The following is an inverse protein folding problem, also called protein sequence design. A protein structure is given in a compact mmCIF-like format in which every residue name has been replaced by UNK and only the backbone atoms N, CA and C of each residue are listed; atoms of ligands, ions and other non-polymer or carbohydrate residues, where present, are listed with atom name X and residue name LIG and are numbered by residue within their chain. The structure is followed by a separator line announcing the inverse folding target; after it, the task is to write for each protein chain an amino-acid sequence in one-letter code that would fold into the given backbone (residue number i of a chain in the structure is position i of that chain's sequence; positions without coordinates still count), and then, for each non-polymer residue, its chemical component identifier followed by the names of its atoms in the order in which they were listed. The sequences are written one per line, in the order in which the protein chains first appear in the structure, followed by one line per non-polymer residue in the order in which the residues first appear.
data_IF_344635475645
#
_entry.id   IF_344635475645
#
_cell.length_a   1.000
_cell.length_b   1.000
_cell.length_c   1.000
_cell.angle_alpha   90.00
_cell.angle_beta   90.00
_cell.angle_gamma   90.00
#
_symmetry.space_group_name_H-M   'P 1'
#
loop_
_entity.id
_entity.type
_entity.pdbx_description
1 polymer ?
#
# COMPACT_ATOMS: atom_id res chain seq x y z
N UNK A 1 14.44 41.89 62.76
CA UNK A 1 14.33 43.59 61.53
C UNK A 1 15.37 43.02 60.35
N UNK A 2 14.90 42.59 59.12
CA UNK A 2 15.68 43.01 57.63
C UNK A 2 15.21 42.36 56.45
N UNK A 3 14.70 43.45 56.42
CA UNK A 3 13.52 42.56 54.74
C UNK A 3 14.88 43.25 53.45
N UNK A 4 14.52 42.05 52.82
CA UNK A 4 15.53 42.24 51.60
C UNK A 4 14.77 41.80 50.42
N UNK A 5 13.64 42.61 50.06
CA UNK A 5 12.29 42.63 48.82
C UNK A 5 13.16 43.25 48.20
N UNK A 6 14.14 42.47 46.75
CA UNK A 6 14.64 42.87 46.05
C UNK A 6 13.12 43.25 44.48
N UNK A 7 12.90 44.13 44.90
CA UNK A 7 11.76 44.52 43.76
C UNK A 7 12.06 44.01 42.52
N UNK A 8 11.29 42.73 41.41
CA UNK A 8 11.27 42.48 40.62
C UNK A 8 10.41 43.78 39.67
N UNK A 9 11.36 44.25 39.36
CA UNK A 9 11.49 45.24 38.49
C UNK A 9 10.66 44.72 36.84
N UNK A 10 9.70 44.70 37.05
CA UNK A 10 8.48 44.32 35.61
C UNK A 10 9.06 45.87 34.68
N UNK A 11 9.29 45.48 33.53
CA UNK A 11 9.53 46.25 32.27
C UNK A 11 8.32 46.64 31.87
N UNK A 12 7.50 47.78 31.93
CA UNK A 12 6.63 48.56 31.62
C UNK A 12 6.43 48.96 30.30
N UNK A 13 6.96 48.39 29.26
CA UNK A 13 7.04 48.29 27.91
C UNK A 13 5.55 48.13 27.62
N UNK A 14 4.99 49.00 27.75
CA UNK A 14 3.37 49.01 27.39
C UNK A 14 3.62 48.44 25.67
N UNK A 15 2.97 47.21 25.37
CA UNK A 15 2.87 47.22 24.15
C UNK A 15 1.79 48.12 23.53
N UNK A 16 2.07 48.41 21.89
CA UNK A 16 1.42 49.77 21.59
C UNK A 16 0.61 49.17 21.15
N UNK A 17 -0.82 49.73 21.21
CA UNK A 17 -2.24 49.09 20.79
C UNK A 17 -2.23 49.17 19.32
N UNK A 18 -1.27 50.26 18.41
CA UNK A 18 -1.26 49.08 17.12
C UNK A 18 -0.69 48.04 17.10
N UNK A 19 0.19 47.49 17.47
CA UNK A 19 0.54 46.24 17.82
C UNK A 19 -0.50 45.01 18.01
N UNK A 20 -1.26 45.17 18.92
CA UNK A 20 -2.16 44.26 18.98
C UNK A 20 -3.55 44.65 18.53
N UNK A 21 -3.64 45.83 17.75
CA UNK A 21 -4.55 45.71 16.51
C UNK A 21 -3.98 45.39 14.97
N UNK A 22 -3.02 45.28 14.99
CA UNK A 22 -2.28 44.34 14.06
C UNK A 22 -2.31 42.78 14.39
N UNK A 23 -1.92 42.47 15.29
CA UNK A 23 -1.91 41.31 15.23
C UNK A 23 -3.41 40.48 15.69
N UNK A 24 -4.79 41.07 16.02
CA UNK A 24 -5.49 40.65 16.10
C UNK A 24 -6.15 40.76 14.78
N UNK A 25 -5.97 41.98 13.79
CA UNK A 25 -5.99 41.85 12.23
C UNK A 25 -5.84 40.57 11.48
N UNK A 26 -4.13 40.19 11.73
CA UNK A 26 -3.29 39.47 11.12
C UNK A 26 -4.28 37.81 12.14
N UNK A 27 -4.66 37.58 13.07
CA UNK A 27 -5.29 36.48 13.49
C UNK A 27 -6.26 36.11 12.67
N UNK A 28 -7.28 37.02 12.21
CA UNK A 28 -8.64 37.22 11.85
C UNK A 28 -8.51 36.97 10.33
N UNK A 29 -7.63 37.62 9.90
CA UNK A 29 -7.12 37.06 7.99
C UNK A 29 -6.47 35.94 8.21
N UNK A 30 -5.61 35.33 9.42
CA UNK A 30 -5.12 33.97 9.15
C UNK A 30 -6.02 32.66 9.13
N UNK A 31 -6.85 32.82 10.45
CA UNK A 31 -8.44 32.19 10.39
C UNK A 31 -9.19 32.20 9.00
N UNK A 32 -9.32 33.14 8.59
CA UNK A 32 -10.06 33.42 7.36
C UNK A 32 -9.62 32.46 6.50
N UNK A 33 -8.47 33.00 5.75
CA UNK A 33 -7.81 31.60 4.94
C UNK A 33 -7.53 30.06 5.15
N UNK A 34 -7.54 29.94 6.79
CA UNK A 34 -7.34 28.40 7.34
C UNK A 34 -8.90 28.22 6.32
N UNK A 35 -10.20 28.36 6.92
CA UNK A 35 -11.58 28.19 6.64
C UNK A 35 -11.52 28.51 5.22
N UNK A 36 -10.98 29.06 4.48
CA UNK A 36 -11.35 29.13 2.67
C UNK A 36 -10.31 27.86 1.98
N UNK A 37 -8.86 27.77 2.90
CA UNK A 37 -8.03 26.40 2.39
C UNK A 37 -8.96 25.32 2.72
N UNK A 38 -9.55 24.99 3.97
CA UNK A 38 -10.47 23.82 3.92
C UNK A 38 -11.57 23.86 3.38
N UNK A 39 -12.25 24.79 2.87
CA UNK A 39 -13.66 24.51 1.67
C UNK A 39 -13.38 24.38 0.25
N UNK A 40 -12.06 24.80 0.21
CA UNK A 40 -11.19 24.67 -0.98
C UNK A 40 -10.97 22.85 -1.31
N UNK A 41 -9.99 22.34 0.01
CA UNK A 41 -10.06 21.08 0.17
C UNK A 41 -11.29 20.19 0.20
N UNK A 42 -12.01 20.52 0.96
CA UNK A 42 -13.20 19.49 0.86
C UNK A 42 -14.12 19.99 -0.57
N UNK A 43 -14.26 21.34 -1.32
CA UNK A 43 -14.75 21.32 -2.62
C UNK A 43 -14.04 20.30 -3.40
N UNK A 44 -12.85 20.24 -3.45
CA UNK A 44 -12.09 19.52 -4.29
C UNK A 44 -12.14 18.10 -4.50
N UNK A 45 -12.09 17.40 -2.98
CA UNK A 45 -12.15 16.07 -2.73
C UNK A 45 -13.77 15.39 -2.19
N UNK A 46 -14.84 16.67 -2.45
CA UNK A 46 -16.08 16.13 -1.92
C UNK A 46 -15.80 15.14 -3.45
N UNK A 47 -16.38 13.65 -2.93
CA UNK A 47 -16.50 12.55 -3.62
C UNK A 47 -18.42 12.62 -3.08
N UNK A 48 -18.74 12.81 -4.19
CA UNK A 48 -20.85 12.86 -4.04
C UNK A 48 -21.18 11.91 -3.11
N UNK A 49 -21.60 12.63 -2.32
CA UNK A 49 -22.33 11.14 -1.54
C UNK A 49 -23.25 10.56 -2.13
N UNK A 50 -22.61 9.15 -1.90
CA UNK A 50 -23.12 8.25 -2.52
C UNK A 50 -23.88 7.67 -1.11
N UNK A 51 -25.43 7.86 -1.43
CA UNK A 51 -26.33 7.25 -0.50
C UNK A 51 -25.94 6.40 0.26
N UNK A 52 -26.17 6.57 1.42
CA UNK A 52 -25.42 5.24 2.62
C UNK A 52 -26.26 4.03 1.97
N UNK A 53 -26.09 3.08 1.04
CA UNK A 53 -26.14 1.81 0.20
C UNK A 53 -26.12 1.25 1.61
N UNK A 54 -27.53 0.71 2.26
CA UNK A 54 -27.77 0.14 3.10
C UNK A 54 -26.83 -1.22 3.46
N UNK A 55 -25.89 -1.00 4.79
CA UNK A 55 -24.85 -1.79 4.46
C UNK A 55 -25.49 -3.10 4.96
N UNK A 56 -26.03 -3.98 4.46
CA UNK A 56 -26.18 -5.19 4.54
C UNK A 56 -25.03 -5.65 4.68
N UNK A 57 -24.98 -5.89 6.25
CA UNK A 57 -24.13 -6.75 7.06
C UNK A 57 -24.19 -7.87 6.52
N UNK A 58 -23.84 -8.34 5.38
CA UNK A 58 -23.60 -9.62 4.84
C UNK A 58 -21.76 -9.66 5.74
N UNK A 59 -22.37 -10.28 6.87
CA UNK A 59 -21.39 -10.83 7.89
C UNK A 59 -20.10 -11.53 6.33
N UNK A 60 -19.38 -10.78 6.59
CA UNK A 60 -18.14 -11.36 5.32
C UNK A 60 -17.60 -12.03 6.10
N UNK A 61 -17.73 -13.18 6.16
CA UNK A 61 -17.05 -14.55 6.29
C UNK A 61 -15.80 -13.46 6.47
N UNK A 62 -14.41 -13.69 7.46
CA UNK A 62 -13.49 -13.55 8.14
C UNK A 62 -12.74 -14.59 7.21
N UNK A 63 -12.43 -14.54 5.73
CA UNK A 63 -11.96 -15.25 5.30
C UNK A 63 -10.58 -15.93 6.17
N UNK A 64 -10.34 -16.65 7.12
CA UNK A 64 -9.34 -17.40 7.65
C UNK A 64 -8.88 -18.47 6.71
N UNK A 65 -7.91 -18.84 6.63
CA UNK A 65 -7.56 -19.66 5.78
C UNK A 65 -8.81 -21.22 6.07
N UNK A 66 -9.06 -21.48 4.74
CA UNK A 66 -10.08 -22.32 4.27
C UNK A 66 -9.32 -23.63 5.23
N UNK A 67 -10.23 -24.39 6.15
CA UNK A 67 -9.26 -25.55 6.62
C UNK A 67 -9.99 -26.55 5.46
N UNK A 68 -8.26 -27.16 5.01
CA UNK A 68 -8.48 -28.21 3.63
C UNK A 68 -8.96 -29.41 4.55
N UNK A 69 -10.40 -30.11 3.74
CA UNK A 69 -11.20 -31.09 4.35
C UNK A 69 -10.24 -32.48 4.57
N UNK A 70 -9.27 -32.49 3.57
CA UNK A 70 -8.42 -33.79 3.13
C UNK A 70 -7.15 -33.30 2.75
N UNK A 71 -6.73 -33.11 3.78
CA UNK A 71 -5.14 -32.81 3.90
C UNK A 71 -3.93 -33.64 3.07
N UNK A 72 -4.23 -34.90 3.50
CA UNK A 72 -3.15 -35.68 3.03
C UNK A 72 -3.80 -36.15 1.59
N UNK A 73 -4.96 -36.32 1.35
CA UNK A 73 -4.99 -37.06 0.04
C UNK A 73 -5.11 -35.99 -0.74
N UNK A 74 -5.90 -34.68 -0.58
CA UNK A 74 -5.36 -33.18 -1.55
C UNK A 74 -3.86 -32.88 -1.62
N UNK A 75 -3.07 -33.20 -0.65
CA UNK A 75 -1.08 -33.41 -0.79
C UNK A 75 -1.07 -34.20 -1.83
N UNK A 76 -1.42 -35.45 -1.88
CA UNK A 76 -1.26 -36.63 -2.07
C UNK A 76 -1.81 -36.69 -3.80
N UNK A 77 -2.73 -35.94 -4.43
CA UNK A 77 -3.31 -35.71 -5.94
C UNK A 77 -2.23 -34.14 -6.39
N UNK A 78 -2.21 -33.41 -5.67
CA UNK A 78 -0.84 -32.60 -5.93
C UNK A 78 0.22 -32.85 -6.18
N UNK A 79 0.76 -33.81 -5.56
CA UNK A 79 1.83 -34.26 -6.10
C UNK A 79 2.17 -35.33 -7.16
N UNK A 80 0.99 -36.30 -7.20
CA UNK A 80 1.05 -36.95 -8.31
C UNK A 80 0.42 -36.17 -9.63
N UNK A 81 -0.07 -35.16 -9.67
CA UNK A 81 -0.27 -34.18 -10.58
C UNK A 81 1.47 -33.73 -11.37
N UNK A 82 1.88 -33.21 -10.01
CA UNK A 82 3.18 -31.92 -10.03
C UNK A 82 4.46 -33.34 -11.09
N UNK A 83 4.06 -34.31 -10.47
CA UNK A 83 5.17 -35.76 -10.85
C UNK A 83 4.84 -35.76 -12.61
N UNK A 84 3.59 -35.60 -12.51
CA UNK A 84 3.06 -36.27 -14.33
C UNK A 84 3.70 -34.95 -15.11
N UNK A 85 3.59 -34.12 -14.88
CA UNK A 85 3.96 -32.57 -15.81
C UNK A 85 5.49 -32.70 -15.97
N UNK A 86 6.34 -33.08 -14.35
CA UNK A 86 7.59 -33.36 -14.61
C UNK A 86 8.45 -34.32 -15.43
N UNK A 87 7.85 -35.47 -15.58
CA UNK A 87 8.16 -36.72 -16.18
C UNK A 87 6.92 -36.93 -17.59
N UNK A 88 6.42 -36.37 -17.91
CA UNK A 88 5.71 -36.70 -19.01
C UNK A 88 5.64 -35.12 -20.38
N UNK A 89 5.75 -35.73 -21.48
CA UNK A 89 5.49 -34.62 -22.41
C UNK A 89 4.71 -34.00 -22.46
N UNK A 90 4.64 -32.79 -22.68
CA UNK A 90 3.23 -32.27 -23.05
C UNK A 90 2.89 -30.94 -24.03
N UNK A 91 1.93 -30.42 -24.54
CA UNK A 91 1.46 -28.96 -25.51
C UNK A 91 0.99 -28.11 -24.84
N UNK A 92 1.96 -27.24 -24.59
CA UNK A 92 0.97 -25.70 -24.15
C UNK A 92 0.51 -25.45 -25.14
N UNK A 93 -0.44 -24.27 -24.88
CA UNK A 93 -2.03 -23.62 -25.88
C UNK A 93 -1.39 -22.78 -26.74
N UNK A 94 -0.05 -22.05 -26.89
CA UNK A 94 1.10 -21.61 -27.46
C UNK A 94 1.95 -22.45 -28.42
N UNK A 95 1.49 -24.05 -28.74
CA UNK A 95 2.30 -24.70 -29.59
C UNK A 95 3.45 -25.41 -29.05
N UNK A 96 4.16 -24.77 -28.06
CA UNK A 96 5.29 -24.98 -27.20
C UNK A 96 5.29 -26.39 -27.08
N UNK A 97 6.24 -27.35 -27.30
CA UNK A 97 6.58 -28.51 -26.95
C UNK A 97 7.03 -28.48 -25.00
N UNK A 98 6.51 -29.13 -24.43
CA UNK A 98 7.26 -29.71 -22.62
C UNK A 98 8.05 -30.73 -23.12
N UNK A 99 8.96 -31.00 -22.52
CA UNK A 99 9.57 -32.64 -22.42
C UNK A 99 9.68 -32.77 -21.18
N UNK A 100 10.56 -34.02 -20.76
CA UNK A 100 10.45 -34.17 -19.58
C UNK A 100 11.84 -33.57 -18.85
N UNK A 101 11.61 -33.23 -17.58
CA UNK A 101 12.69 -32.66 -16.62
C UNK A 101 14.16 -33.59 -17.01
N UNK A 102 14.00 -34.61 -16.77
CA UNK A 102 15.29 -35.75 -17.06
C UNK A 102 15.67 -35.67 -18.75
N UNK A 103 14.65 -35.29 -19.19
CA UNK A 103 15.35 -35.48 -20.82
C UNK A 103 15.70 -34.07 -21.30
N UNK A 104 14.78 -32.94 -20.60
CA UNK A 104 15.84 -31.60 -20.54
C UNK A 104 17.38 -31.78 -20.44
N UNK A 105 17.68 -32.45 -18.93
CA UNK A 105 18.84 -32.70 -18.64
C UNK A 105 19.84 -33.26 -19.58
N UNK A 106 19.46 -34.28 -20.09
CA UNK A 106 20.34 -34.95 -20.87
C UNK A 106 20.84 -34.15 -21.96
N UNK A 107 19.46 -33.31 -22.94
CA UNK A 107 20.02 -32.24 -23.82
C UNK A 107 20.91 -31.11 -23.40
N UNK A 108 20.51 -31.06 -22.28
CA UNK A 108 21.88 -29.91 -22.01
C UNK A 108 23.21 -30.25 -21.84
N UNK A 109 23.35 -31.54 -20.76
CA UNK A 109 24.59 -32.02 -20.57
C UNK A 109 24.97 -32.62 -21.49
N UNK A 110 24.65 -33.08 -22.83
CA UNK A 110 24.90 -33.29 -24.28
C UNK A 110 25.39 -31.73 -25.21
N UNK A 111 24.92 -30.57 -24.55
CA UNK A 111 24.92 -29.46 -25.72
C UNK A 111 25.29 -28.56 -25.17
N UNK A 112 25.57 -28.30 -23.72
CA UNK A 112 25.34 -27.41 -23.05
C UNK A 112 24.53 -26.21 -22.69
N UNK A 113 24.77 -25.28 -21.90
CA UNK A 113 23.68 -24.11 -21.45
C UNK A 113 23.64 -23.49 -23.16
N UNK A 114 22.61 -23.31 -23.79
CA UNK A 114 22.29 -22.03 -24.44
C UNK A 114 22.46 -20.60 -24.32
N UNK A 115 23.31 -20.47 -24.96
CA UNK A 115 24.68 -19.40 -25.15
C UNK A 115 23.68 -17.90 -25.74
N UNK A 116 23.05 -16.89 -25.08
CA UNK A 116 22.06 -16.51 -25.83
C UNK A 116 22.73 -14.76 -26.11
N UNK A 117 23.50 -15.13 -27.02
CA UNK A 117 24.15 -14.02 -28.05
C UNK A 117 23.52 -13.95 -29.35
N UNK A 118 22.40 -13.91 -29.55
CA UNK A 118 20.98 -13.88 -29.72
C UNK A 118 19.81 -13.00 -29.19
N UNK A 119 20.21 -11.78 -28.84
CA UNK A 119 19.18 -10.78 -28.32
C UNK A 119 19.18 -10.29 -30.22
N UNK A 120 17.59 -11.08 -30.68
CA UNK A 120 16.87 -10.52 -31.19
C UNK A 120 16.18 -9.60 -31.27
N UNK A 121 16.37 -7.97 -30.93
CA UNK A 121 15.20 -7.23 -30.95
C UNK A 121 14.84 -7.30 -32.03
N UNK A 122 13.39 -7.52 -31.76
CA UNK A 122 12.29 -7.21 -32.89
C UNK A 122 10.80 -6.91 -32.40
#
# INVERSE_FOLDING_TARGET
MNENNKGAKYEQRDVSVRMVLYAGALLVVFVAVSLAFVAFLTGLFSVPDREPTPVRTAERPVAGPRLEVYPKADLDALNASNRRLVETYGRSEDGRIRIPAARAIDILADRGWPNDTNGDGR
#
